data_IF_527175872160
#
_entry.id   IF_527175872160
#
_cell.length_a   1.000
_cell.length_b   1.000
_cell.length_c   1.000
_cell.angle_alpha   90.00
_cell.angle_beta   90.00
_cell.angle_gamma   90.00
#
_symmetry.space_group_name_H-M   'P 1'
#
loop_
_entity.id
_entity.type
_entity.pdbx_description
1 polymer ?
#
# COMPACT_ATOMS: atom_id res chain seq x y z
N UNK A 1 10.33 -11.49 16.50
CA UNK A 1 9.56 -10.51 15.76
C UNK A 1 9.13 -11.36 14.68
N UNK A 2 8.47 -10.92 13.64
CA UNK A 2 7.95 -12.12 12.42
C UNK A 2 6.26 -11.10 12.27
N UNK A 3 5.35 -11.96 11.52
CA UNK A 3 4.48 -11.79 11.31
C UNK A 3 3.50 -11.05 12.83
N UNK A 4 2.87 -9.55 12.49
CA UNK A 4 1.92 -8.91 13.61
C UNK A 4 0.72 -8.44 12.77
N UNK A 5 0.06 -7.93 13.51
CA UNK A 5 -1.44 -7.02 13.00
C UNK A 5 -0.78 -5.99 13.33
N UNK A 6 -1.29 -4.82 12.36
CA UNK A 6 -1.21 -3.73 12.53
C UNK A 6 -1.07 -3.04 13.77
N UNK A 7 -1.99 -3.38 14.50
CA UNK A 7 -2.79 -2.44 16.15
C UNK A 7 -1.55 -1.90 16.92
N UNK A 8 -0.32 -2.34 17.63
CA UNK A 8 0.48 -1.65 17.97
C UNK A 8 1.58 -1.19 17.29
N UNK A 9 1.59 -1.42 15.46
CA UNK A 9 2.57 -0.73 14.74
C UNK A 9 2.15 0.87 14.14
N UNK A 10 0.82 0.72 14.19
CA UNK A 10 -0.07 2.12 14.10
C UNK A 10 0.12 2.68 15.01
N UNK A 11 0.13 2.23 16.47
CA UNK A 11 -0.10 3.29 17.28
C UNK A 11 1.72 3.77 17.53
N UNK A 12 2.45 3.08 17.57
CA UNK A 12 3.83 3.55 17.58
C UNK A 12 3.94 4.68 16.41
N UNK A 13 3.45 4.07 14.90
CA UNK A 13 3.34 5.05 14.09
C UNK A 13 2.80 6.67 14.38
N UNK A 14 1.46 6.96 14.69
CA UNK A 14 1.44 8.14 15.60
C UNK A 14 2.11 8.58 16.00
N UNK A 15 2.74 7.61 17.51
CA UNK A 15 3.19 8.49 18.39
C UNK A 15 4.59 8.99 17.99
N UNK A 16 5.02 8.11 16.49
CA UNK A 16 6.49 8.44 16.62
C UNK A 16 6.74 9.55 15.36
N UNK A 17 5.49 10.22 14.93
CA UNK A 17 5.21 10.60 13.91
C UNK A 17 6.11 9.95 12.74
N UNK A 18 5.33 8.95 12.26
CA UNK A 18 6.12 8.39 10.89
C UNK A 18 5.15 7.08 10.42
N UNK A 19 5.31 6.84 9.10
CA UNK A 19 4.51 5.60 8.68
C UNK A 19 5.02 4.84 7.87
N UNK A 20 4.16 3.09 8.07
CA UNK A 20 4.66 1.95 7.19
C UNK A 20 4.20 2.71 5.80
N UNK A 21 5.24 2.07 5.13
CA UNK A 21 5.34 1.99 3.96
C UNK A 21 4.46 0.38 3.18
N UNK A 22 2.98 0.76 2.73
CA UNK A 22 2.60 -0.78 2.56
C UNK A 22 2.80 -1.40 1.03
N UNK A 23 3.71 -2.58 0.75
CA UNK A 23 4.34 -2.32 -0.78
C UNK A 23 3.85 -3.57 -1.33
N UNK A 24 3.48 -3.87 -2.97
CA UNK A 24 2.32 -4.35 -2.95
C UNK A 24 3.22 -5.62 -3.90
N UNK A 25 3.36 -6.51 -3.62
CA UNK A 25 4.24 -7.75 -4.35
C UNK A 25 3.73 -8.70 -5.19
N UNK A 26 4.28 -9.80 -6.56
CA UNK A 26 3.27 -10.46 -6.86
C UNK A 26 4.43 -11.61 -6.79
N UNK A 27 5.45 -11.61 -6.42
CA UNK A 27 6.59 -12.74 -7.13
C UNK A 27 7.67 -13.23 -5.76
N UNK A 28 8.59 -13.23 -6.06
CA UNK A 28 9.73 -13.77 -4.81
C UNK A 28 10.70 -12.42 -4.33
N UNK A 29 10.96 -12.06 -6.05
CA UNK A 29 12.13 -10.97 -6.02
C UNK A 29 11.57 -9.77 -5.70
N UNK A 30 10.78 -9.26 -5.82
CA UNK A 30 9.81 -8.46 -5.14
C UNK A 30 9.66 -8.39 -4.06
N UNK A 31 8.70 -9.48 -3.31
CA UNK A 31 9.16 -9.33 -2.04
C UNK A 31 10.34 -9.58 -1.39
N UNK A 32 11.25 -10.00 -1.57
CA UNK A 32 12.73 -10.15 -1.47
C UNK A 32 13.68 -8.44 -1.79
N UNK A 33 12.94 -7.52 -2.59
CA UNK A 33 13.50 -6.08 -2.79
C UNK A 33 12.91 -5.77 -1.46
N UNK A 34 11.83 -5.49 -1.06
CA UNK A 34 11.09 -5.23 -0.12
C UNK A 34 11.68 -5.34 1.37
N UNK A 35 11.99 -6.54 1.83
CA UNK A 35 12.62 -7.06 2.97
C UNK A 35 13.31 -6.81 2.97
N UNK A 36 14.38 -7.11 2.40
CA UNK A 36 15.73 -6.60 2.36
C UNK A 36 15.96 -5.07 2.53
N UNK A 37 15.55 -3.87 1.89
CA UNK A 37 15.49 -2.85 2.13
C UNK A 37 14.79 -2.25 3.73
N UNK A 38 13.83 -3.03 3.75
CA UNK A 38 13.35 -2.77 5.40
C UNK A 38 14.34 -3.30 6.48
N UNK A 39 14.96 -4.63 6.23
CA UNK A 39 15.67 -5.35 6.82
C UNK A 39 17.19 -4.05 7.23
N UNK A 40 17.70 -3.45 5.79
CA UNK A 40 18.98 -2.94 5.87
C UNK A 40 18.65 -1.72 6.49
N UNK A 41 17.50 -1.11 7.05
CA UNK A 41 17.42 0.20 7.29
C UNK A 41 16.51 -0.14 8.39
N UNK A 42 16.33 -1.61 9.12
CA UNK A 42 15.65 -1.83 10.92
C UNK A 42 14.47 -0.80 10.34
N UNK A 43 13.40 -0.57 9.61
CA UNK A 43 12.27 -0.09 9.38
C UNK A 43 11.15 -1.70 9.64
N UNK A 44 9.84 -1.14 10.58
CA UNK A 44 8.91 -2.11 10.11
C UNK A 44 8.32 -1.86 8.62
N UNK A 45 7.48 -2.86 7.81
CA UNK A 45 6.68 -2.96 6.89
C UNK A 45 5.28 -3.25 7.03
N UNK A 46 4.78 -2.85 5.53
CA UNK A 46 3.55 -3.85 5.18
C UNK A 46 3.35 -4.17 3.97
N UNK A 47 3.74 -5.85 4.05
CA UNK A 47 3.74 -6.33 2.43
C UNK A 47 2.47 -6.72 2.28
N UNK A 48 1.79 -6.49 1.17
CA UNK A 48 0.71 -6.56 0.40
C UNK A 48 0.35 -7.15 -0.79
N UNK A 49 -0.31 -8.17 -0.98
CA UNK A 49 -1.13 -8.60 -2.12
C UNK A 49 -2.65 -8.08 -2.85
N UNK A 50 -2.83 -7.59 -3.36
CA UNK A 50 -3.80 -7.45 -4.10
C UNK A 50 -5.24 -9.05 -4.59
N UNK A 51 -6.09 -8.71 -4.59
CA UNK A 51 -6.66 -10.29 -5.51
C UNK A 51 -6.30 -11.17 -6.48
N UNK A 52 -5.99 -10.06 -7.79
CA UNK A 52 -5.29 -10.52 -8.63
C UNK A 52 -3.54 -11.07 -8.40
N UNK A 53 -3.16 -10.51 -7.66
CA UNK A 53 -1.72 -10.80 -7.28
C UNK A 53 -1.75 -12.34 -6.11
N UNK A 54 -2.99 -12.35 -5.92
CA UNK A 54 -3.59 -13.80 -5.09
C UNK A 54 -3.93 -15.04 -6.50
N UNK A 55 -4.51 -14.40 -7.15
CA UNK A 55 -5.11 -15.22 -8.04
C UNK A 55 -3.91 -15.67 -9.19
N UNK A 56 -2.79 -15.42 -8.87
CA UNK A 56 -1.55 -15.08 -9.62
C UNK A 56 -0.48 -16.18 -8.57
N UNK A 57 -0.04 -15.43 -7.88
CA UNK A 57 1.34 -16.40 -7.00
C UNK A 57 0.11 -17.42 -5.85
N UNK A 58 -1.13 -17.62 -5.61
CA UNK A 58 -1.25 -18.45 -4.46
C UNK A 58 -1.70 -17.90 -3.14
N UNK A 59 -2.22 -17.90 -2.53
CA UNK A 59 -2.22 -17.41 -1.17
C UNK A 59 -2.06 -18.33 -0.06
N UNK A 60 -1.64 -19.70 -0.36
CA UNK A 60 -0.48 -20.64 0.48
C UNK A 60 0.60 -20.37 0.77
N UNK A 61 0.98 -20.16 -0.87
CA UNK A 61 2.51 -19.89 -1.44
C UNK A 61 2.76 -18.42 -1.07
N UNK A 62 1.92 -17.22 -0.71
CA UNK A 62 2.24 -16.06 -0.58
C UNK A 62 2.44 -16.25 1.15
N UNK A 63 1.65 -16.58 1.99
CA UNK A 63 1.75 -16.96 3.49
C UNK A 63 3.11 -17.47 3.59
N UNK A 64 4.05 -18.56 3.20
CA UNK A 64 4.32 -19.21 3.31
C UNK A 64 6.21 -18.39 2.62
N UNK A 65 5.89 -17.72 1.88
CA UNK A 65 7.26 -16.58 1.42
C UNK A 65 7.41 -15.75 2.67
N UNK A 66 6.19 -15.23 2.91
CA UNK A 66 6.42 -13.80 3.56
C UNK A 66 7.25 -14.46 5.39
N UNK A 67 6.09 -15.87 5.78
CA UNK A 67 6.87 -16.55 7.15
C UNK A 67 8.16 -16.82 7.14
N UNK A 68 8.61 -16.93 5.83
CA UNK A 68 10.04 -17.69 6.02
C UNK A 68 10.74 -16.30 5.85
N UNK A 69 10.63 -15.42 5.21
CA UNK A 69 11.62 -14.29 4.87
C UNK A 69 11.16 -13.00 6.46
N UNK A 70 10.42 -12.92 6.69
CA UNK A 70 9.90 -12.27 7.78
C UNK A 70 10.10 -12.24 9.23
N UNK A 71 11.44 -13.30 9.60
CA UNK A 71 11.66 -13.51 10.72
C UNK A 71 11.98 -12.80 11.74
N UNK A 72 12.80 -11.45 11.44
CA UNK A 72 13.74 -11.02 12.08
C UNK A 72 12.98 -9.57 12.65
N UNK A 73 12.07 -9.42 11.55
CA UNK A 73 11.30 -7.89 11.51
C UNK A 73 9.76 -7.68 12.09
N UNK A 74 9.26 -6.54 12.12
CA UNK A 74 8.61 -6.62 12.28
C UNK A 74 7.25 -6.25 10.99
N UNK A 75 6.58 -7.37 10.56
CA UNK A 75 5.82 -7.72 9.35
C UNK A 75 4.56 -7.89 9.55
N UNK A 76 3.47 -6.60 8.41
CA UNK A 76 2.45 -6.90 8.44
C UNK A 76 2.13 -7.63 7.08
N UNK A 77 1.38 -8.60 7.23
CA UNK A 77 0.72 -9.12 5.71
C UNK A 77 -0.09 -8.41 5.81
N UNK A 78 -0.56 -8.01 4.60
CA UNK A 78 -1.80 -7.36 4.41
C UNK A 78 -2.69 -7.88 2.73
N UNK A 79 -4.01 -8.23 3.04
CA UNK A 79 -4.84 -8.09 1.76
C UNK A 79 -5.12 -6.47 0.99
N UNK A 80 -5.10 -6.36 0.33
CA UNK A 80 -4.88 -5.20 -0.56
C UNK A 80 -6.30 -5.39 -1.18
N UNK A 81 -7.38 -4.29 -1.23
CA UNK A 81 -8.87 -4.00 -1.99
C UNK A 81 -9.64 -5.73 -2.12
N UNK A 82 -9.50 -6.18 -0.88
CA UNK A 82 -10.56 -7.16 -0.60
C UNK A 82 -12.07 -6.73 -1.01
N UNK A 83 -12.76 -7.88 -2.00
CA UNK A 83 -14.38 -7.03 -2.56
C UNK A 83 -15.21 -7.99 -2.02
N UNK A 84 -14.94 -8.57 -1.36
CA UNK A 84 -15.85 -9.44 -0.62
C UNK A 84 -15.85 -9.62 0.66
N UNK A 85 -16.63 -10.47 1.53
CA UNK A 85 -16.27 -11.54 3.06
C UNK A 85 -15.62 -12.34 2.62
N UNK A 86 -15.77 -13.58 1.61
CA UNK A 86 -14.87 -14.64 1.50
C UNK A 86 -13.62 -14.23 0.95
N UNK A 87 -13.14 -13.10 0.56
CA UNK A 87 -11.70 -12.65 0.03
C UNK A 87 -10.87 -12.22 1.52
N UNK A 88 -11.64 -11.65 2.11
CA UNK A 88 -11.10 -11.33 3.62
C UNK A 88 -11.01 -12.41 4.81
N UNK A 89 -11.66 -13.42 4.28
CA UNK A 89 -11.82 -14.59 5.28
C UNK A 89 -11.05 -15.66 4.82
N UNK A 90 -10.50 -15.49 3.66
CA UNK A 90 -9.65 -16.60 2.91
C UNK A 90 -8.37 -16.19 3.20
N UNK A 91 -7.87 -14.91 2.96
CA UNK A 91 -6.28 -14.15 3.59
C UNK A 91 -6.98 -14.51 5.12
N UNK A 92 -7.61 -14.17 6.05
CA UNK A 92 -7.63 -14.50 7.46
C UNK A 92 -7.57 -15.96 7.41
N UNK A 93 -8.05 -16.74 7.38
CA UNK A 93 -8.32 -18.17 7.82
C UNK A 93 -6.15 -19.23 6.85
N UNK A 94 -5.84 -17.96 6.29
CA UNK A 94 -4.59 -18.52 5.36
C UNK A 94 -3.17 -18.00 6.48
N UNK A 95 -3.79 -17.31 6.93
CA UNK A 95 -3.00 -16.26 8.45
C UNK A 95 -2.04 -15.20 7.96
N UNK A 96 -2.86 -13.96 7.13
CA UNK A 96 -2.68 -13.01 7.07
C UNK A 96 -3.05 -12.08 8.17
N UNK A 97 -2.39 -10.97 8.43
CA UNK A 97 -2.06 -10.58 9.97
C UNK A 97 -3.09 -9.22 9.69
N UNK A 98 -3.50 -8.86 8.68
CA UNK A 98 -4.26 -7.98 8.23
C UNK A 98 -5.27 -7.88 6.87
N UNK A 99 -6.64 -7.28 6.83
CA UNK A 99 -7.23 -7.28 5.61
C UNK A 99 -7.22 -6.30 5.39
N UNK A 100 -7.77 -5.73 4.05
CA UNK A 100 -8.30 -4.45 3.99
C UNK A 100 -9.83 -5.25 3.30
N UNK A 101 -11.10 -4.36 3.49
CA UNK A 101 -12.63 -4.58 2.71
C UNK A 101 -12.62 -3.27 1.60
N UNK A 102 -12.95 -3.49 0.54
CA UNK A 102 -13.07 -2.05 0.02
C UNK A 102 -14.68 -2.34 -0.77
N UNK A 103 -15.26 -1.76 0.34
CA UNK A 103 -17.12 -1.63 -0.11
C UNK A 103 -17.08 0.09 -0.18
N UNK A 104 -16.22 0.65 -0.92
CA UNK A 104 -16.57 2.22 -1.41
C UNK A 104 -17.03 2.65 -2.41
N UNK A 105 -17.37 1.57 -3.36
CA UNK A 105 -17.99 1.74 -4.02
C UNK A 105 -20.10 1.53 -3.81
N UNK A 106 -20.18 1.14 -2.39
CA UNK A 106 -21.68 0.96 -2.08
C UNK A 106 -22.00 1.64 -1.32
N UNK A 107 -23.71 1.73 -1.25
CA UNK A 107 -24.06 2.78 -0.22
C UNK A 107 -23.42 3.05 1.38
N UNK A 108 -23.47 3.74 1.78
CA UNK A 108 -22.74 4.13 3.40
C UNK A 108 -23.16 3.05 4.05
N UNK A 109 -24.62 2.76 4.27
CA UNK A 109 -25.02 1.62 4.92
C UNK A 109 -24.24 0.19 4.18
N UNK A 110 -24.38 -0.43 3.04
CA UNK A 110 -24.05 -1.16 2.46
C UNK A 110 -22.40 -1.39 2.92
N UNK A 111 -21.63 -0.28 2.95
CA UNK A 111 -20.54 -0.38 3.06
C UNK A 111 -20.16 -0.78 4.53
N UNK A 112 -20.81 -0.40 5.30
CA UNK A 112 -21.24 -0.69 7.07
C UNK A 112 -21.67 -1.61 7.42
N UNK A 113 -22.51 -2.27 6.56
CA UNK A 113 -22.55 -3.53 7.18
C UNK A 113 -22.12 -5.10 6.69
N UNK A 114 -21.49 -4.56 5.15
CA UNK A 114 -20.23 -5.30 4.90
C UNK A 114 -18.72 -5.31 6.07
N UNK A 115 -18.38 -4.11 6.27
CA UNK A 115 -16.97 -3.79 6.58
C UNK A 115 -17.13 -4.39 8.09
N UNK A 116 -18.52 -4.32 8.84
CA UNK A 116 -18.70 -4.60 10.48
C UNK A 116 -18.91 -6.40 10.13
N UNK A 117 -18.86 -7.10 9.38
CA UNK A 117 -19.18 -8.66 9.02
C UNK A 117 -17.61 -9.21 8.88
N UNK A 118 -16.84 -8.47 8.24
CA UNK A 118 -14.90 -8.59 8.18
C UNK A 118 -14.65 -8.30 9.49
N UNK A 119 -15.00 -7.35 10.23
CA UNK A 119 -14.59 -6.80 11.29
C UNK A 119 -14.33 -7.53 12.71
N UNK A 120 -16.03 -8.27 12.83
CA UNK A 120 -16.86 -9.57 13.33
C UNK A 120 -15.70 -10.51 13.30
N UNK A 121 -15.58 -11.20 12.20
CA UNK A 121 -14.79 -12.16 12.29
C UNK A 121 -13.35 -11.88 12.01
N UNK A 122 -12.41 -11.23 11.58
CA UNK A 122 -11.26 -10.43 11.73
C UNK A 122 -10.87 -10.52 13.14
N UNK A 123 -11.27 -10.21 13.84
CA UNK A 123 -11.28 -9.61 15.52
C UNK A 123 -11.16 -10.86 16.20
N UNK A 124 -12.23 -11.98 16.08
CA UNK A 124 -12.13 -13.26 16.31
C UNK A 124 -10.90 -13.88 16.38
N UNK A 125 -10.08 -13.54 15.22
CA UNK A 125 -9.21 -14.36 14.74
C UNK A 125 -7.75 -13.66 15.38
N UNK A 126 -7.71 -12.06 16.03
CA UNK A 126 -6.83 -11.20 16.39
C UNK A 126 -5.92 -10.48 15.22
N UNK A 127 -6.90 -10.64 13.90
CA UNK A 127 -6.47 -9.93 12.41
C UNK A 127 -7.08 -8.73 12.60
N UNK A 128 -6.44 -8.13 12.59
CA UNK A 128 -6.74 -6.34 12.00
C UNK A 128 -7.50 -5.90 10.78
N UNK A 129 -8.54 -5.03 10.30
CA UNK A 129 -8.97 -4.34 9.48
C UNK A 129 -8.90 -3.26 9.12
N UNK A 130 -8.84 -3.06 7.66
CA UNK A 130 -8.76 -1.86 6.83
C UNK A 130 -9.79 -1.76 6.12
N UNK A 131 -10.52 -0.51 5.98
CA UNK A 131 -11.65 0.15 5.19
C UNK A 131 -11.27 1.24 4.50
N UNK A 132 -12.35 1.12 3.61
CA UNK A 132 -12.34 2.75 2.53
C UNK A 132 -13.74 3.47 2.56
N UNK A 133 -13.35 4.90 2.74
CA UNK A 133 -14.66 5.84 2.91
C UNK A 133 -14.26 6.93 1.62
N UNK A 134 -15.36 7.13 1.06
CA UNK A 134 -14.62 7.78 -0.49
C UNK A 134 -14.49 6.77 -1.51
N UNK A 135 -14.02 7.47 -2.61
CA UNK A 135 -13.94 6.83 -3.87
C UNK A 135 -12.94 7.94 -4.61
N UNK A 136 -11.81 6.58 -4.76
CA UNK A 136 -10.17 7.83 -5.79
C UNK A 136 -10.72 6.97 -6.97
N UNK A 137 -10.50 8.06 -7.99
CA UNK A 137 -10.43 7.76 -9.49
C UNK A 137 -9.37 7.03 -9.83
N UNK A 138 -9.37 6.27 -10.88
CA UNK A 138 -8.03 5.83 -11.33
C UNK A 138 -8.24 4.41 -11.70
N UNK A 139 -7.55 3.29 -12.22
CA UNK A 139 -7.11 1.93 -12.44
C UNK A 139 -6.19 1.73 -12.00
N UNK A 140 -6.43 0.55 -10.96
CA UNK A 140 -5.66 -0.25 -9.98
C UNK A 140 -5.91 -2.05 -10.06
N UNK A 141 -5.32 -2.66 -10.71
CA UNK A 141 -5.07 -4.23 -10.44
C UNK A 141 -7.18 -4.26 -11.53
N UNK A 142 -7.92 -4.77 -10.38
CA UNK A 142 -9.41 -4.92 -10.52
C UNK A 142 -10.14 -3.91 -10.21
N UNK A 143 -9.47 -2.85 -9.92
CA UNK A 143 -10.74 -1.85 -9.14
C UNK A 143 -9.93 -0.47 -10.02
N UNK A 144 -11.72 0.06 -10.87
CA UNK A 144 -11.52 1.19 -11.56
C UNK A 144 -12.84 1.92 -11.21
N UNK A 145 -12.34 3.36 -11.41
CA UNK A 145 -13.10 4.43 -10.73
C UNK A 145 -13.06 5.52 -11.97
N UNK A 146 -13.89 5.88 -12.73
CA UNK A 146 -13.48 7.91 -13.15
C UNK A 146 -13.93 8.74 -12.78
N UNK A 147 -12.93 9.85 -12.84
CA UNK A 147 -12.77 11.00 -12.49
C UNK A 147 -14.13 11.70 -12.07
N UNK A 148 -15.33 11.42 -12.80
CA UNK A 148 -16.85 11.81 -12.10
C UNK A 148 -17.31 10.76 -10.56
N UNK A 149 -16.67 10.03 -10.72
CA UNK A 149 -17.13 9.00 -9.67
C UNK A 149 -16.18 9.41 -8.44
N UNK A 150 -15.32 9.74 -8.82
CA UNK A 150 -14.31 10.25 -7.68
C UNK A 150 -15.11 11.45 -6.39
N UNK A 151 -15.19 10.88 -5.71
CA UNK A 151 -15.63 11.78 -4.30
C UNK A 151 -14.69 12.21 -2.87
N UNK A 152 -14.44 12.85 -2.49
CA UNK A 152 -13.93 13.21 -1.46
C UNK A 152 -14.31 12.51 -0.31
N UNK A 153 -13.65 11.91 1.09
CA UNK A 153 -14.10 11.50 2.41
C UNK A 153 -15.23 12.72 3.00
N UNK A 154 -16.37 12.37 3.81
CA UNK A 154 -16.94 13.17 4.47
C UNK A 154 -16.38 13.31 5.44
N UNK A 155 -16.12 14.21 6.28
CA UNK A 155 -15.00 14.11 7.88
C UNK A 155 -16.05 13.26 9.03
N UNK A 156 -17.51 13.74 9.19
CA UNK A 156 -18.36 13.41 9.63
C UNK A 156 -18.91 11.94 9.50
N UNK A 157 -18.90 11.62 7.88
CA UNK A 157 -19.46 10.02 7.76
C UNK A 157 -17.99 9.61 8.23
N UNK A 158 -16.45 9.53 8.48
CA UNK A 158 -15.77 9.11 8.60
C UNK A 158 -15.95 8.72 10.01
N UNK A 159 -16.30 9.97 11.16
CA UNK A 159 -16.04 9.65 12.50
C UNK A 159 -17.41 8.58 12.43
N UNK A 160 -18.72 8.65 12.39
CA UNK A 160 -19.35 7.59 11.70
C UNK A 160 -19.36 6.44 11.20
N UNK A 161 -18.88 5.79 10.71
CA UNK A 161 -18.60 5.18 9.72
C UNK A 161 -17.57 4.18 11.08
N UNK A 162 -16.15 4.37 11.33
CA UNK A 162 -15.54 3.93 12.56
C UNK A 162 -16.29 3.78 13.94
N UNK A 163 -17.16 4.41 14.35
CA UNK A 163 -17.68 4.29 15.83
C UNK A 163 -18.39 3.12 15.16
N UNK A 164 -19.56 2.75 14.01
CA UNK A 164 -20.33 1.45 14.05
C UNK A 164 -19.92 0.55 13.37
N UNK A 165 -18.36 0.35 12.64
CA UNK A 165 -17.91 -0.92 11.82
C UNK A 165 -16.94 -1.30 13.09
N UNK A 166 -16.24 -0.48 13.92
CA UNK A 166 -14.98 -0.34 14.65
C UNK A 166 -13.75 -1.37 13.88
N UNK A 167 -13.93 -0.68 12.82
CA UNK A 167 -12.44 -1.27 11.72
C UNK A 167 -11.46 -0.48 12.84
N UNK A 168 -10.14 -0.97 12.50
CA UNK A 168 -9.03 -0.84 13.02
C UNK A 168 -7.72 0.22 12.56
N UNK A 169 -8.72 0.57 10.75
CA UNK A 169 -7.67 1.83 9.74
C UNK A 169 -8.77 2.26 8.94
N UNK A 170 -8.88 3.52 8.21
CA UNK A 170 -9.45 4.14 7.48
C UNK A 170 -8.94 4.61 6.56
N UNK A 171 -8.83 3.82 5.32
CA UNK A 171 -8.16 4.73 4.05
C UNK A 171 -9.27 6.10 3.52
N UNK A 172 -8.72 6.88 3.52
CA UNK A 172 -9.37 7.99 2.90
C UNK A 172 -9.12 8.46 1.92
N UNK A 173 -10.56 9.22 0.49
CA UNK A 173 -10.24 10.14 -0.32
C UNK A 173 -9.94 11.36 0.10
N UNK A 174 -8.59 12.01 -0.47
CA UNK A 174 -8.11 13.21 -0.04
C UNK A 174 -7.78 13.79 -1.13
N UNK A 175 -8.11 13.54 -2.73
CA UNK A 175 -6.97 13.61 -3.40
C UNK A 175 -6.18 12.81 -4.12
N UNK A 176 -5.90 11.50 -3.45
CA UNK A 176 -5.02 10.38 -4.39
C UNK A 176 -5.90 9.86 -5.40
N UNK A 177 -4.89 9.55 -6.76
CA UNK A 177 -5.60 8.32 -7.64
C UNK A 177 -5.15 7.30 -7.90
N UNK A 178 -5.54 6.43 -8.03
CA UNK A 178 -4.95 5.15 -8.94
C UNK A 178 -4.24 4.69 -10.15
N UNK A 179 -3.11 4.11 -10.08
CA UNK A 179 -2.47 3.99 -12.06
C UNK A 179 -1.32 5.35 -12.06
N UNK A 180 -0.46 4.41 -13.10
CA UNK A 180 0.70 5.29 -13.61
C UNK A 180 0.22 7.17 -13.67
N UNK A 181 -0.79 7.31 -14.48
CA UNK A 181 -1.27 8.40 -15.12
C UNK A 181 -2.31 8.96 -13.71
N UNK A 182 -1.99 9.68 -12.63
CA UNK A 182 -2.12 10.26 -11.90
C UNK A 182 -3.46 11.55 -12.37
N UNK A 183 -2.73 12.31 -12.79
CA UNK A 183 -3.48 13.60 -13.11
C UNK A 183 -3.26 14.31 -14.47
N UNK A 184 -3.91 15.01 -14.79
CA UNK A 184 -3.88 15.80 -15.59
C UNK A 184 -3.33 16.91 -15.78
N UNK A 185 -2.82 17.36 -14.26
CA UNK A 185 -2.12 18.52 -13.85
C UNK A 185 -1.73 18.69 -12.43
N UNK A 186 -1.09 19.13 -11.57
CA UNK A 186 -0.21 19.29 -10.21
C UNK A 186 -1.22 18.67 -9.39
N UNK A 187 -1.14 17.39 -8.75
CA UNK A 187 -1.72 16.52 -7.50
C UNK A 187 -1.54 17.63 -5.93
N UNK A 188 -3.00 17.74 -5.75
CA UNK A 188 -3.18 18.34 -4.49
C UNK A 188 -4.12 17.47 -3.57
N UNK A 189 -3.48 17.43 -2.44
CA UNK A 189 -3.98 16.67 -1.13
C UNK A 189 -4.70 17.79 -1.06
N UNK A 190 -5.72 17.53 -0.05
CA UNK A 190 -6.65 17.81 0.78
C UNK A 190 -6.70 18.07 2.21
N UNK A 191 -5.35 18.64 2.74
CA UNK A 191 -5.09 18.81 3.75
C UNK A 191 -6.01 19.30 4.98
N UNK A 192 -7.12 20.09 4.35
CA UNK A 192 -8.40 20.79 5.17
C UNK A 192 -9.12 19.48 5.76
N UNK A 193 -9.15 18.56 4.42
CA UNK A 193 -10.54 17.20 5.14
C UNK A 193 -9.67 16.71 5.91
N UNK A 194 -8.19 16.09 5.77
CA UNK A 194 -7.20 15.62 6.71
C UNK A 194 -7.58 15.97 8.22
N UNK A 195 -7.48 17.17 8.31
CA UNK A 195 -7.03 17.96 9.38
C UNK A 195 -8.67 18.29 10.02
N UNK A 196 -9.63 17.86 9.67
CA UNK A 196 -10.86 18.29 9.79
C UNK A 196 -11.55 16.58 10.41
N UNK A 197 -10.93 15.49 9.74
CA UNK A 197 -11.27 13.92 9.90
C UNK A 197 -10.12 13.71 11.23
N UNK A 198 -9.09 13.89 11.19
CA UNK A 198 -8.22 13.98 12.81
C UNK A 198 -8.85 14.63 13.96
N UNK A 199 -9.57 15.78 13.72
CA UNK A 199 -10.02 16.09 15.09
C UNK A 199 -11.26 15.79 15.55
N UNK A 200 -12.07 15.07 15.04
CA UNK A 200 -13.02 13.81 14.88
C UNK A 200 -12.70 12.82 15.39
N UNK A 201 -11.70 12.15 15.11
CA UNK A 201 -10.97 10.90 15.02
C UNK A 201 -9.66 10.87 15.91
N UNK A 202 -9.14 11.61 16.84
CA UNK A 202 -7.63 11.64 17.51
C UNK A 202 -7.13 10.85 17.55
N UNK A 203 -6.45 10.41 17.23
CA UNK A 203 -5.24 9.29 17.30
C UNK A 203 -5.68 8.22 16.22
N UNK A 204 -6.29 8.26 15.88
CA UNK A 204 -6.93 6.93 14.64
C UNK A 204 -6.19 6.74 13.97
N UNK A 205 -5.68 5.69 13.08
CA UNK A 205 -4.95 5.49 11.86
C UNK A 205 -5.53 5.62 10.35
N UNK A 206 -5.23 6.83 9.98
CA UNK A 206 -5.61 6.58 8.19
C UNK A 206 -4.44 6.22 7.54
N UNK A 207 -4.89 6.11 6.27
CA UNK A 207 -4.28 5.30 5.42
C UNK A 207 -4.71 5.95 4.03
N UNK A 208 -3.45 6.45 2.99
CA UNK A 208 -3.85 6.73 1.56
C UNK A 208 -3.01 5.68 0.84
N UNK A 209 -4.63 5.71 -0.56
CA UNK A 209 -4.36 4.32 -1.48
C UNK A 209 -4.15 5.77 -2.65
N UNK A 210 -4.04 4.79 -3.86
CA UNK A 210 -3.49 5.52 -4.91
C UNK A 210 -2.39 6.82 -5.29
N UNK A 211 -1.71 6.57 -3.65
CA UNK A 211 -0.24 7.66 -3.53
C UNK A 211 0.93 7.18 -3.68
N UNK A 212 1.23 6.31 -5.04
CA UNK A 212 1.95 6.18 -5.11
C UNK A 212 3.08 7.72 -6.18
N UNK A 213 4.21 7.55 -5.82
CA UNK A 213 4.83 9.12 -6.29
C UNK A 213 4.88 8.98 -7.72
N UNK A 214 5.39 7.66 -8.38
CA UNK A 214 5.95 7.36 -9.70
C UNK A 214 7.52 8.12 -9.56
N UNK A 215 8.94 7.64 -9.28
CA UNK A 215 9.83 7.77 -9.29
C UNK A 215 10.49 8.32 -10.99
N UNK A 216 10.57 9.43 -11.05
CA UNK A 216 11.10 9.87 -12.76
C UNK A 216 12.04 9.26 -13.04
N UNK A 217 13.23 9.19 -12.24
CA UNK A 217 14.35 8.55 -12.30
C UNK A 217 14.15 7.36 -13.26
N UNK A 218 13.72 6.50 -12.29
CA UNK A 218 13.27 5.05 -12.90
C UNK A 218 12.48 4.77 -14.11
N UNK A 219 11.24 6.10 -14.41
CA UNK A 219 10.83 6.20 -15.54
C UNK A 219 11.54 6.44 -16.88
N UNK A 220 12.19 7.37 -16.83
CA UNK A 220 13.48 7.47 -17.77
C UNK A 220 14.30 6.65 -18.05
N UNK A 221 14.67 5.95 -17.59
CA UNK A 221 15.41 4.50 -17.26
C UNK A 221 14.79 3.32 -18.11
N UNK A 222 13.16 2.97 -17.58
CA UNK A 222 12.67 1.96 -18.21
C UNK A 222 12.54 2.65 -19.86
N UNK A 223 12.09 3.74 -19.84
CA UNK A 223 11.87 4.62 -21.44
C UNK A 223 12.62 4.04 -22.15
N UNK A 224 14.80 4.64 -21.72
CA UNK A 224 15.82 4.43 -22.28
C UNK A 224 15.42 2.88 -22.85
N UNK A 225 15.57 2.05 -22.38
CA UNK A 225 15.41 0.32 -22.44
C UNK A 225 13.72 -0.05 -23.22
N UNK A 226 13.30 1.20 -24.03
CA UNK A 226 11.67 0.86 -24.67
C UNK A 226 10.55 0.29 -23.84
N UNK A 227 10.51 1.08 -22.74
CA UNK A 227 9.17 1.23 -22.34
C UNK A 227 8.16 2.55 -22.61
N UNK A 228 6.92 2.15 -22.26
CA UNK A 228 5.89 3.68 -22.97
C UNK A 228 5.27 3.66 -21.71
N UNK A 229 6.65 4.91 -20.97
CA UNK A 229 5.32 5.62 -19.80
C UNK A 229 5.31 6.72 -19.91
N UNK A 230 5.05 7.59 -21.25
CA UNK A 230 5.04 9.13 -20.82
C UNK A 230 3.90 9.81 -20.23
N UNK A 231 4.14 10.70 -19.49
CA UNK A 231 3.29 11.31 -18.77
C UNK A 231 3.00 10.65 -17.59
N UNK A 232 3.82 9.97 -17.38
CA UNK A 232 3.21 9.03 -15.76
C UNK A 232 3.98 9.72 -14.90
N UNK A 233 3.02 10.12 -13.93
CA UNK A 233 2.83 10.99 -12.49
C UNK A 233 2.42 10.49 -11.65
N UNK A 234 2.78 11.00 -10.19
CA UNK A 234 2.14 10.77 -8.99
C UNK A 234 1.87 11.24 -8.08
N UNK A 235 1.88 11.03 -6.77
CA UNK A 235 2.15 12.03 -5.79
C UNK A 235 2.93 12.70 -5.45
N UNK A 236 3.34 14.24 -5.30
CA UNK A 236 4.78 14.77 -5.09
C UNK A 236 5.02 14.42 -3.84
N UNK A 237 6.49 13.54 -3.48
CA UNK A 237 6.94 13.15 -1.92
C UNK A 237 7.00 14.07 -0.90
N UNK A 238 6.92 15.25 -0.79
CA UNK A 238 6.60 16.39 0.12
C UNK A 238 5.65 16.43 0.89
N UNK A 239 4.26 16.35 -0.03
CA UNK A 239 3.01 16.19 0.12
C UNK A 239 2.63 15.23 1.26
N UNK A 240 3.29 13.93 0.41
CA UNK A 240 3.09 12.83 1.15
C UNK A 240 4.34 12.56 2.58
N UNK A 241 5.21 12.92 2.70
CA UNK A 241 6.15 13.22 3.52
C UNK A 241 5.06 13.63 4.56
N UNK A 242 4.54 15.16 4.34
CA UNK A 242 3.86 16.12 5.73
C UNK A 242 2.37 15.01 6.34
N UNK A 243 1.55 14.32 5.14
CA UNK A 243 0.38 13.61 5.64
C UNK A 243 0.69 12.76 6.25
N UNK A 244 2.20 12.16 6.22
CA UNK A 244 2.87 11.09 7.08
C UNK A 244 3.80 11.48 8.05
N UNK A 245 4.29 12.88 8.60
CA UNK A 245 5.01 12.97 9.84
C UNK A 245 4.23 14.27 10.59
N UNK A 246 3.17 14.80 9.76
CA UNK A 246 2.15 15.94 10.59
C UNK A 246 0.96 15.67 10.86
N UNK A 247 0.52 14.54 10.73
CA UNK A 247 -0.48 13.74 10.32
C UNK A 247 -0.55 12.54 10.78
N UNK A 248 -2.36 11.87 11.29
CA UNK A 248 -2.10 10.78 11.77
C UNK A 248 -2.18 9.50 10.26
N UNK A 249 -1.84 10.03 9.20
CA UNK A 249 -1.47 8.97 8.15
C UNK A 249 -0.44 8.00 8.41
N UNK A 250 -0.71 6.69 8.66
CA UNK A 250 0.13 5.57 9.24
C UNK A 250 0.18 4.49 8.23
N UNK A 251 -0.31 4.25 7.16
CA UNK A 251 0.04 3.58 5.92
C UNK A 251 -0.25 4.04 5.05
N UNK A 252 0.65 3.93 3.47
CA UNK A 252 1.19 4.40 2.22
C UNK A 252 0.67 3.16 1.71
N UNK A 253 -0.05 2.88 0.17
CA UNK A 253 -0.17 2.48 -0.83
C UNK A 253 1.52 2.90 -2.01
N UNK A 254 1.76 1.69 -1.80
CA UNK A 254 3.01 1.36 -2.96
C UNK A 254 2.47 0.49 -3.79
N UNK A 255 2.56 0.32 -5.05
CA UNK A 255 2.70 -0.36 -6.30
C UNK A 255 2.74 0.02 -7.33
N UNK A 256 2.31 1.17 -8.00
CA UNK A 256 2.78 1.50 -9.47
C UNK A 256 4.51 1.77 -9.33
N UNK A 257 5.19 2.50 -8.08
CA UNK A 257 6.50 2.30 -8.12
C UNK A 257 7.61 1.33 -8.08
N UNK A 258 6.93 0.44 -7.69
CA UNK A 258 7.52 -1.15 -7.87
C UNK A 258 7.36 -1.67 -8.95
N UNK A 259 6.60 -1.60 -9.24
CA UNK A 259 6.02 -2.11 -11.25
C UNK A 259 7.22 -1.47 -12.00
N UNK A 260 7.20 -0.04 -11.88
CA UNK A 260 8.15 0.71 -12.89
C UNK A 260 9.61 0.52 -12.78
N UNK A 261 10.15 0.90 -11.54
CA UNK A 261 11.43 0.33 -10.87
C UNK A 261 12.08 -1.23 -10.84
N UNK A 262 10.32 -2.59 -11.15
CA UNK A 262 11.85 -3.56 -11.43
C UNK A 262 11.34 -3.62 -13.20
N UNK A 263 10.57 -3.18 -13.22
CA UNK A 263 10.56 -3.02 -15.32
C UNK A 263 11.89 -3.00 -15.56
N UNK A 264 12.19 -1.39 -15.16
CA UNK A 264 13.56 -0.67 -15.80
C UNK A 264 14.44 -1.38 -15.48
N UNK A 265 14.59 -2.04 -14.70
CA UNK A 265 15.83 -3.40 -14.02
C UNK A 265 15.89 -4.51 -15.46
N UNK A 266 14.46 -5.11 -15.26
CA UNK A 266 14.72 -6.00 -16.53
C UNK A 266 15.27 -5.43 -17.62
N UNK A 267 14.46 -4.37 -17.95
CA UNK A 267 14.93 -3.83 -19.26
C UNK A 267 15.99 -3.65 -19.48
N UNK A 268 16.66 -2.63 -18.80
CA UNK A 268 18.21 -2.47 -19.14
C UNK A 268 18.73 -3.69 -19.21
N UNK A 269 18.89 -5.07 -18.61
CA UNK A 269 19.37 -5.99 -18.42
C UNK A 269 19.38 -6.45 -19.84
N UNK A 270 18.00 -6.62 -20.01
CA UNK A 270 17.53 -7.72 -21.30
C UNK A 270 18.13 -6.54 -22.37
N UNK A 271 18.50 -5.36 -22.98
CA UNK A 271 18.51 -4.14 -23.84
C UNK A 271 20.10 -4.50 -23.97
N UNK A 272 21.11 -3.89 -22.28
CA UNK A 272 21.98 -4.14 -22.65
C UNK A 272 23.12 -5.51 -22.84
N UNK A 273 22.36 -6.42 -22.08
CA UNK A 273 22.97 -7.61 -22.34
C UNK A 273 22.29 -8.63 -23.04
N UNK A 274 21.85 -8.44 -24.61
CA UNK A 274 20.74 -9.18 -25.32
C UNK A 274 21.20 -10.64 -25.60
N UNK A 275 22.48 -11.32 -25.10
CA UNK A 275 22.39 -13.07 -25.52
C UNK A 275 22.42 -13.25 -23.66
N UNK A 276 21.52 -12.92 -22.72
CA UNK A 276 21.52 -13.07 -21.20
C UNK A 276 20.34 -13.86 -21.69
N UNK A 277 20.18 -15.45 -21.42
CA UNK A 277 18.70 -16.05 -20.90
C UNK A 277 18.74 -16.71 -19.51
N UNK A 278 19.73 -16.58 -18.32
CA UNK A 278 19.39 -16.36 -17.46
C UNK A 278 18.37 -15.79 -16.73
N UNK A 279 17.16 -16.34 -15.88
CA UNK A 279 16.80 -15.59 -15.43
C UNK A 279 17.05 -14.39 -14.13
N UNK A 280 17.69 -15.27 -13.80
CA UNK A 280 18.51 -14.60 -12.63
C UNK A 280 19.19 -13.09 -12.55
N UNK A 281 19.85 -13.36 -13.88
CA UNK A 281 20.68 -11.83 -13.74
C UNK A 281 19.75 -10.47 -14.04
N UNK A 282 18.69 -10.89 -14.91
CA UNK A 282 17.64 -9.65 -15.07
C UNK A 282 16.52 -9.61 -13.59
N UNK A 283 16.11 -10.92 -13.37
CA UNK A 283 15.37 -10.48 -11.86
C UNK A 283 15.90 -10.20 -11.30
N UNK A 284 17.43 -10.32 -10.80
CA UNK A 284 18.68 -9.53 -9.92
C UNK A 284 18.51 -8.10 -9.91
N UNK A 285 18.71 -7.63 -11.10
CA UNK A 285 18.45 -5.93 -11.34
C UNK A 285 17.07 -5.74 -10.81
N UNK A 286 16.18 -6.07 -11.29
CA UNK A 286 14.80 -5.54 -10.82
C UNK A 286 14.36 -5.59 -9.82
N UNK A 287 14.59 -6.81 -8.66
CA UNK A 287 14.81 -6.77 -7.44
C UNK A 287 15.67 -5.55 -6.71
N UNK A 288 17.43 -5.50 -7.43
CA UNK A 288 17.95 -4.33 -6.83
C UNK A 288 17.16 -3.23 -7.21
N UNK A 289 16.48 -2.45 -8.42
CA UNK A 289 15.84 -1.60 -8.19
C UNK A 289 14.68 -1.02 -7.47
N UNK A 290 13.84 -2.21 -7.10
CA UNK A 290 12.94 -2.47 -5.93
C UNK A 290 13.42 -2.24 -4.25
N UNK A 291 14.22 -2.64 -4.39
CA UNK A 291 15.44 -2.38 -3.18
C UNK A 291 15.78 -0.83 -2.83
N UNK A 292 16.13 -0.43 -3.77
CA UNK A 292 16.44 1.36 -3.81
C UNK A 292 15.29 2.11 -3.51
N UNK A 293 14.16 1.89 -4.51
CA UNK A 293 12.90 2.30 -4.33
C UNK A 293 12.30 2.69 -2.86
N UNK A 294 12.49 0.87 -2.62
CA UNK A 294 11.55 1.14 -1.04
C UNK A 294 12.33 1.84 -0.14
N UNK A 295 14.22 1.71 0.05
CA UNK A 295 14.48 2.43 0.41
C UNK A 295 14.51 4.04 0.93
N UNK A 296 14.28 4.38 -0.31
CA UNK A 296 14.02 5.63 -0.55
C UNK A 296 13.33 6.09 0.02
N UNK A 297 11.93 5.37 -0.02
CA UNK A 297 10.62 5.90 0.56
C UNK A 297 10.82 5.54 2.38
N UNK A 298 11.03 4.51 2.17
CA UNK A 298 11.94 4.60 4.33
C UNK A 298 12.03 5.69 4.94
N UNK A 299 13.08 5.99 3.59
CA UNK A 299 14.56 7.14 4.90
C UNK A 299 13.42 8.85 4.89
N UNK A 300 13.13 8.70 3.53
CA UNK A 300 12.89 10.15 3.02
C UNK A 300 11.32 10.48 2.78
N UNK A 301 10.33 9.44 2.54
CA UNK A 301 8.76 9.62 2.75
C UNK A 301 8.10 9.65 4.14
N UNK A 302 8.35 8.12 4.52
CA UNK A 302 7.73 8.29 5.56
C UNK A 302 8.53 7.95 6.81
N UNK A 303 9.50 8.02 6.75
CA UNK A 303 10.30 8.26 8.41
C UNK A 303 10.52 7.35 9.16
N UNK A 304 10.50 6.26 8.34
CA UNK A 304 10.15 4.59 9.06
C UNK A 304 11.58 3.92 9.09
N UNK A 305 12.73 4.46 8.93
CA UNK A 305 13.98 3.78 9.12
C UNK A 305 14.40 3.83 10.62
N UNK A 306 15.15 2.75 11.13
CA UNK A 306 15.18 2.61 12.51
C UNK A 306 14.52 2.75 13.46
N UNK A 307 13.14 2.39 13.04
CA UNK A 307 11.96 2.32 14.11
C UNK A 307 11.35 0.77 14.26
N UNK A 308 11.54 -0.19 13.21
CA UNK A 308 11.71 -1.42 13.96
C UNK A 308 11.83 -1.69 15.47
N UNK A 309 11.54 -1.69 16.52
CA UNK A 309 11.87 -1.98 17.35
C UNK A 309 11.29 -3.60 17.86
#
# INVERSE_FOLDING_TARGET
MGLQNSKQLFADAIKNNYALGAFNFVNLETLSGILDAATELNSPVIVQCSTGALKYAGVEEVVALVKVKSKNLPVILNLDHGKSFEDCKTCIDNGFTNVMIDASHLSFEDNIKLTKQVVDYAHSKNVTVEAELGVLAGVEDEVSATADDARYTNPQQAKEFVERTGVDSLAIAIGTSHGTHKFAGDAKLRFDILSEIEKLLPNFPLVLHGASSIPQNMVKLAEQYGATLKGANGIPEDMLRIATTEHNVVKVNVDSDLRISFTAGVREILSTKPETVDLRDYLKQGKKYVTETVKFKMETVFNSANKAK
#
